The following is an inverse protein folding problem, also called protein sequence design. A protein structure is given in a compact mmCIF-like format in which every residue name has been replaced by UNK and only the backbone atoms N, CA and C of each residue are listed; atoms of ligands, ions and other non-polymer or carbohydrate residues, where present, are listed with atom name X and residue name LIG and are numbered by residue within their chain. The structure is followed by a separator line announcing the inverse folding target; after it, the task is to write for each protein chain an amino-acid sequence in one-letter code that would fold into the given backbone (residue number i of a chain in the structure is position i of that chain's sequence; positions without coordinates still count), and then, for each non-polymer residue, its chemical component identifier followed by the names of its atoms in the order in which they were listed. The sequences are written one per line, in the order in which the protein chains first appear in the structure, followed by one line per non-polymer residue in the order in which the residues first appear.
data_IF_222270367252
#
_entry.id   IF_222270367252
#
_cell.length_a   1.000
_cell.length_b   1.000
_cell.length_c   1.000
_cell.angle_alpha   90.00
_cell.angle_beta   90.00
_cell.angle_gamma   90.00
#
_symmetry.space_group_name_H-M   'P 1'
#
loop_
_entity.id
_entity.type
_entity.pdbx_description
1 polymer ?
#
# COMPACT_ATOMS: atom_id res chain seq x y z
N UNK A 1 -9.61 -0.60 -15.79
CA UNK A 1 -9.91 -1.58 -14.13
C UNK A 1 -8.40 -1.05 -13.54
N UNK A 2 -7.13 -1.47 -13.64
CA UNK A 2 -6.02 -1.39 -12.96
C UNK A 2 -5.56 -1.53 -11.61
N UNK A 3 -5.54 -0.54 -10.84
CA UNK A 3 -5.09 -0.43 -9.86
C UNK A 3 -6.74 0.37 -9.01
N UNK A 4 -7.15 -0.66 -8.37
CA UNK A 4 -8.83 -0.39 -7.41
C UNK A 4 -8.24 0.04 -5.72
N UNK A 5 -7.25 -0.51 -4.97
CA UNK A 5 -7.00 0.16 -3.88
C UNK A 5 -5.20 0.10 -3.59
N UNK A 6 -4.59 1.56 -3.77
CA UNK A 6 -3.31 1.28 -3.20
C UNK A 6 -3.07 1.27 -2.10
N UNK A 7 -2.53 0.45 -1.24
CA UNK A 7 -2.51 0.61 0.24
C UNK A 7 -1.48 0.62 0.71
N UNK A 8 -1.21 1.18 2.07
CA UNK A 8 0.38 1.29 2.36
C UNK A 8 -0.63 0.68 3.96
N UNK A 9 0.04 -0.62 3.70
CA UNK A 9 -0.15 -1.15 5.56
C UNK A 9 1.32 -1.94 5.92
N UNK A 10 1.88 -1.66 6.83
CA UNK A 10 2.79 -2.75 7.14
C UNK A 10 3.37 -4.16 7.52
N UNK A 11 1.51 -4.10 7.62
CA UNK A 11 1.35 -5.83 7.49
C UNK A 11 1.57 -7.02 5.98
N UNK A 12 1.29 -5.54 5.16
CA UNK A 12 1.33 -5.95 3.82
C UNK A 12 -0.16 -7.39 3.22
N UNK A 13 0.35 -8.27 3.36
CA UNK A 13 -0.75 -9.57 3.18
C UNK A 13 -0.87 -10.21 4.47
N UNK A 14 -2.08 -10.08 4.72
CA UNK A 14 -2.78 -10.31 6.29
C UNK A 14 -4.34 -10.70 6.70
N UNK A 15 -4.47 -11.10 7.26
CA UNK A 15 -6.32 -11.57 7.48
C UNK A 15 -6.83 -10.22 7.00
N UNK A 16 -6.60 -9.08 7.64
CA UNK A 16 -7.78 -7.54 6.86
C UNK A 16 -7.57 -7.69 6.23
N UNK A 17 -6.50 -7.65 4.92
CA UNK A 17 -6.38 -7.16 3.71
C UNK A 17 -6.99 -8.39 2.60
N UNK A 18 -6.62 -9.56 3.33
CA UNK A 18 -7.63 -11.16 2.33
C UNK A 18 -8.28 -11.06 2.54
N UNK A 19 -9.15 -10.71 3.73
CA UNK A 19 -10.65 -11.38 4.02
C UNK A 19 -11.05 -9.91 3.68
N UNK A 20 -10.77 -8.99 4.59
CA UNK A 20 -11.43 -7.51 4.49
C UNK A 20 -12.13 -7.03 3.40
N UNK A 21 -10.58 -6.70 2.49
CA UNK A 21 -10.37 -5.90 1.59
C UNK A 21 -10.71 -6.83 0.24
N UNK A 22 -10.29 -7.94 0.30
CA UNK A 22 -9.69 -9.08 -0.46
C UNK A 22 -11.68 -9.30 -1.33
N UNK A 23 -12.66 -10.05 0.17
CA UNK A 23 -13.86 -10.06 -0.48
C UNK A 23 -14.91 -8.98 -0.62
N UNK A 24 -14.23 -7.22 0.09
CA UNK A 24 -15.27 -6.09 -0.72
C UNK A 24 -14.74 -6.00 -2.22
N UNK A 25 -13.75 -5.84 -2.64
CA UNK A 25 -13.19 -5.58 -4.12
C UNK A 25 -13.40 -6.46 -4.49
N UNK A 26 -13.14 -7.66 -4.31
CA UNK A 26 -12.75 -8.94 -5.16
C UNK A 26 -11.64 -8.70 -6.24
N UNK A 27 -10.18 -8.79 -6.05
CA UNK A 27 -9.77 -8.12 -6.88
C UNK A 27 -9.18 -9.67 -8.17
N UNK A 28 -8.73 -9.20 -8.98
CA UNK A 28 -8.32 -10.78 -9.85
C UNK A 28 -6.53 -10.86 -9.45
N UNK A 29 -5.79 -9.84 -8.86
CA UNK A 29 -4.33 -9.82 -8.46
C UNK A 29 -4.02 -8.97 -6.99
N UNK A 30 -3.53 -9.45 -5.95
CA UNK A 30 -2.97 -8.39 -5.32
C UNK A 30 -1.06 -8.83 -5.47
N UNK A 31 -0.82 -7.15 -5.32
CA UNK A 31 0.95 -7.27 -5.40
C UNK A 31 1.13 -6.63 -4.15
N UNK A 32 2.71 -6.55 -4.42
CA UNK A 32 3.53 -6.09 -2.95
C UNK A 32 4.96 -5.52 -4.10
N UNK A 33 4.86 -3.96 -3.78
CA UNK A 33 5.70 -2.99 -4.13
C UNK A 33 6.70 -2.83 -3.13
N UNK A 34 8.28 -3.99 -3.39
CA UNK A 34 8.76 -3.96 -1.71
C UNK A 34 10.39 -4.25 -2.56
N UNK A 35 11.33 -3.56 -2.12
CA UNK A 35 12.09 -4.30 -2.78
C UNK A 35 13.63 -4.83 -1.55
N UNK A 36 13.34 -5.09 -1.07
CA UNK A 36 13.48 -5.93 0.32
C UNK A 36 12.63 -7.52 0.12
N UNK A 37 11.75 -7.38 0.11
CA UNK A 37 10.70 -8.79 -0.44
C UNK A 37 11.15 -9.16 -1.83
N UNK A 38 11.29 -8.27 -2.53
CA UNK A 38 11.56 -9.13 -4.30
C UNK A 38 12.38 -9.43 -3.96
N UNK A 39 13.99 -9.26 -3.47
CA UNK A 39 15.11 -9.58 -3.37
C UNK A 39 15.39 -10.99 -2.58
N UNK A 40 14.50 -11.24 -1.75
CA UNK A 40 14.19 -12.05 -0.77
C UNK A 40 13.80 -13.28 -1.39
N UNK A 41 13.91 -14.67 -1.31
CA UNK A 41 13.06 -15.82 -2.28
C UNK A 41 12.32 -16.32 -1.23
N UNK A 42 12.93 -16.20 0.27
CA UNK A 42 12.02 -16.82 1.08
C UNK A 42 10.55 -15.83 1.74
N UNK A 43 11.08 -14.76 1.89
CA UNK A 43 9.90 -13.75 2.17
C UNK A 43 9.22 -13.49 1.40
N UNK A 44 9.27 -13.43 -0.30
CA UNK A 44 8.33 -14.13 -0.94
C UNK A 44 7.49 -15.10 -1.11
N UNK A 45 8.04 -15.80 -1.07
CA UNK A 45 7.38 -17.35 -0.99
C UNK A 45 6.60 -17.18 0.39
N UNK A 46 7.33 -16.82 1.47
CA UNK A 46 5.87 -16.39 2.67
C UNK A 46 4.83 -15.61 2.15
N UNK A 47 4.61 -14.45 1.70
CA UNK A 47 3.64 -14.09 1.58
C UNK A 47 2.54 -14.39 0.73
N UNK A 48 3.33 -15.46 -0.14
CA UNK A 48 2.81 -15.99 -1.24
C UNK A 48 1.74 -17.20 -0.93
N UNK A 49 2.45 -17.40 0.22
CA UNK A 49 1.49 -18.81 1.05
C UNK A 49 0.41 -17.97 1.68
N UNK A 50 0.36 -16.73 2.22
CA UNK A 50 -0.91 -16.00 2.85
C UNK A 50 -1.85 -15.56 1.77
N UNK A 51 -1.89 -16.11 0.50
CA UNK A 51 -2.79 -15.19 -0.13
C UNK A 51 -3.86 -16.95 -0.92
N UNK A 52 -4.97 -16.58 -0.63
CA UNK A 52 -5.92 -17.80 -1.07
C UNK A 52 -6.21 -18.00 -2.80
N UNK A 53 -6.12 -18.94 -2.89
CA UNK A 53 -6.47 -19.80 -4.19
C UNK A 53 -6.88 -19.05 -5.13
N UNK A 54 -8.12 -18.32 -4.88
CA UNK A 54 -8.85 -17.74 -5.54
C UNK A 54 -8.07 -15.66 -5.90
N UNK A 55 -6.86 -15.68 -5.49
CA UNK A 55 -6.31 -14.42 -6.01
C UNK A 55 -4.96 -14.97 -6.68
N UNK A 56 -4.53 -13.86 -7.24
CA UNK A 56 -3.17 -14.35 -7.97
C UNK A 56 -2.31 -12.99 -7.35
N UNK A 57 -1.39 -12.60 -7.12
CA UNK A 57 -0.52 -12.50 -5.90
C UNK A 57 0.82 -12.74 -6.65
N UNK A 58 1.70 -11.44 -6.64
CA UNK A 58 2.83 -11.06 -7.08
C UNK A 58 3.61 -10.15 -6.43
N UNK A 59 5.33 -10.23 -6.05
CA UNK A 59 5.69 -9.37 -5.88
C UNK A 59 6.58 -8.51 -7.01
N UNK A 60 7.34 -7.49 -6.42
CA UNK A 60 7.80 -6.39 -7.47
C UNK A 60 8.72 -5.55 -6.61
N UNK A 61 10.09 -5.36 -6.93
CA UNK A 61 10.99 -4.63 -6.37
C UNK A 61 10.10 -2.59 -7.42
N UNK A 62 10.59 -1.63 -6.87
CA UNK A 62 9.97 -0.43 -7.22
C UNK A 62 10.40 -0.05 -8.55
N UNK A 63 11.45 -0.04 -8.68
CA UNK A 63 12.11 -0.29 -10.36
C UNK A 63 10.91 -1.21 -11.17
N UNK A 64 10.66 -2.30 -11.09
CA UNK A 64 9.50 -3.22 -12.01
C UNK A 64 8.30 -2.49 -11.92
N UNK A 65 7.90 -1.90 -10.10
CA UNK A 65 6.88 -2.00 -10.30
C UNK A 65 6.55 -0.64 -10.93
N UNK A 66 7.26 0.46 -11.16
CA UNK A 66 6.95 1.98 -11.82
C UNK A 66 7.20 1.68 -13.44
N UNK A 67 8.13 0.85 -13.85
CA UNK A 67 7.69 0.00 -15.56
C UNK A 67 6.40 -0.88 -15.77
N UNK A 68 6.15 -1.19 -15.00
CA UNK A 68 4.78 -1.94 -15.27
C UNK A 68 3.71 -1.21 -14.89
N UNK A 69 3.32 -0.18 -13.85
CA UNK A 69 2.15 0.76 -13.35
C UNK A 69 2.42 1.65 -14.89
N UNK A 70 3.53 2.31 -15.70
CA UNK A 70 3.53 3.08 -16.56
C UNK A 70 3.31 2.53 -17.89
N UNK A 71 3.31 1.48 -17.92
CA UNK A 71 3.06 0.86 -19.21
C UNK A 71 1.49 0.27 -19.13
N UNK A 72 0.94 0.53 -18.41
CA UNK A 72 -0.13 -0.16 -18.09
C UNK A 72 -0.55 -1.78 -18.13
N UNK A 73 0.56 -2.45 -17.49
CA UNK A 73 0.30 -4.04 -17.25
C UNK A 73 -0.58 -4.00 -16.28
N UNK A 74 -1.21 -3.59 -15.44
CA UNK A 74 -2.48 -3.89 -14.68
C UNK A 74 -3.55 -3.43 -15.32
N UNK A 75 -3.95 -2.86 -16.25
CA UNK A 75 -5.19 -1.85 -16.95
C UNK A 75 -6.04 -3.01 -16.95
N UNK A 76 -5.81 -4.30 -17.24
CA UNK A 76 -7.15 -5.26 -17.42
C UNK A 76 -7.43 -5.76 -16.53
N UNK A 77 -6.78 -5.71 -15.35
CA UNK A 77 -6.97 -6.41 -14.33
C UNK A 77 -7.45 -5.70 -13.02
N UNK A 78 -8.32 -6.10 -11.84
CA UNK A 78 -8.58 -5.57 -10.62
C UNK A 78 -7.60 -6.04 -9.57
N UNK A 79 -6.69 -4.84 -9.40
CA UNK A 79 -5.47 -5.21 -8.65
C UNK A 79 -5.18 -4.20 -7.45
N UNK A 80 -5.27 -4.99 -5.76
CA UNK A 80 -5.08 -4.08 -4.85
C UNK A 80 -2.75 -4.24 -4.92
N UNK A 81 -2.82 -3.20 -4.84
CA UNK A 81 -1.44 -2.78 -4.81
C UNK A 81 -1.14 -2.26 -3.28
N UNK A 82 0.22 -2.53 -2.43
CA UNK A 82 0.35 -3.32 -1.68
C UNK A 82 1.99 -2.36 -1.22
N UNK A 83 2.08 -1.35 -0.04
CA UNK A 83 3.39 -1.04 0.11
C UNK A 83 3.60 -1.22 1.72
N UNK A 84 4.80 -0.97 2.43
CA UNK A 84 4.52 -0.90 3.45
C UNK A 84 5.36 0.39 4.29
N UNK A 85 5.87 1.50 3.24
CA UNK A 85 6.13 2.56 4.33
C UNK A 85 5.34 3.97 3.02
N UNK A 86 5.76 4.87 3.46
CA UNK A 86 5.66 6.18 3.04
C UNK A 86 6.84 6.58 1.85
N UNK A 87 8.26 5.87 2.40
CA UNK A 87 9.22 6.65 1.47
C UNK A 87 9.05 5.55 0.07
N UNK A 88 8.58 4.69 -0.35
CA UNK A 88 8.49 3.83 -1.49
C UNK A 88 7.37 4.37 -1.72
N UNK A 89 6.35 5.20 -1.67
CA UNK A 89 4.86 5.80 -2.41
C UNK A 89 6.14 7.18 -3.17
N UNK A 90 6.54 7.38 -1.87
CA UNK A 90 7.78 8.91 -2.53
C UNK A 90 8.44 8.91 -3.99
N UNK A 91 9.39 7.27 -3.93
CA UNK A 91 10.08 6.98 -4.63
C UNK A 91 9.40 6.37 -5.74
N UNK A 92 8.54 6.20 -5.94
CA UNK A 92 7.74 5.67 -6.53
C UNK A 92 6.79 6.95 -7.82
N UNK A 93 6.61 7.52 -7.06
CA UNK A 93 6.23 9.54 -7.86
C UNK A 93 7.79 9.70 -8.19
N UNK A 94 8.62 9.79 -7.69
CA UNK A 94 9.85 10.32 -8.64
C UNK A 94 10.14 9.76 -9.69
N UNK A 95 9.48 8.29 -9.59
CA UNK A 95 9.86 7.72 -10.97
C UNK A 95 8.87 7.90 -12.01
N UNK A 96 7.82 8.96 -11.85
CA UNK A 96 6.92 9.40 -13.08
C UNK A 96 5.66 8.70 -12.83
N UNK A 97 5.30 6.88 -11.61
CA UNK A 97 4.04 6.98 -11.33
C UNK A 97 2.79 8.21 -10.61
N UNK A 98 2.20 7.84 -11.76
CA UNK A 98 0.74 8.40 -11.44
C UNK A 98 0.23 7.67 -10.09
N UNK A 99 -0.17 8.40 -8.75
CA UNK A 99 -0.61 7.83 -7.85
C UNK A 99 -1.60 8.91 -7.33
N UNK A 100 -3.02 8.65 -7.40
CA UNK A 100 -3.68 9.51 -6.90
C UNK A 100 -4.47 9.98 -5.58
N UNK A 101 -4.16 8.34 -5.04
CA UNK A 101 -5.31 8.02 -3.79
C UNK A 101 -4.32 7.03 -3.31
N UNK A 102 -4.13 6.81 -1.81
CA UNK A 102 -3.67 6.39 -1.18
C UNK A 102 -4.69 5.68 0.19
N UNK A 103 -4.97 5.00 0.43
CA UNK A 103 -6.01 3.99 1.17
C UNK A 103 -4.65 3.57 2.17
N UNK A 104 -4.47 4.01 3.80
CA UNK A 104 -3.31 4.10 4.88
C UNK A 104 -4.72 3.24 5.86
N UNK A 105 -3.69 2.31 6.01
CA UNK A 105 -3.95 1.21 7.00
C UNK A 105 -2.61 1.00 8.23
N UNK A 106 -2.51 -0.08 8.73
CA UNK A 106 -1.45 0.21 10.15
C UNK A 106 -0.07 0.26 9.57
N UNK A 107 0.46 1.11 10.16
CA UNK A 107 2.00 1.25 10.94
C UNK A 107 2.02 1.26 12.16
N UNK A 108 3.14 0.29 12.79
CA UNK A 108 2.81 0.34 14.15
C UNK A 108 3.65 0.78 15.24
N UNK A 109 3.52 1.24 16.53
CA UNK A 109 3.92 1.57 17.29
C UNK A 109 5.59 1.43 17.17
N UNK A 110 6.62 2.65 17.39
CA UNK A 110 7.74 1.98 17.46
C UNK A 110 8.42 3.75 18.22
N UNK A 111 9.52 3.29 18.77
CA UNK A 111 10.40 4.16 19.17
C UNK A 111 10.41 5.89 18.66
N UNK A 112 10.06 6.67 18.92
CA UNK A 112 9.86 8.11 17.95
C UNK A 112 8.47 8.14 17.12
N UNK A 113 7.13 7.57 17.17
CA UNK A 113 6.29 7.58 16.58
C UNK A 113 5.38 7.53 17.24
N UNK A 114 4.13 8.69 16.85
CA UNK A 114 3.48 9.59 17.83
C UNK A 114 1.89 8.74 17.85
N UNK A 115 1.30 8.33 18.29
CA UNK A 115 -0.31 7.54 18.21
C UNK A 115 -0.93 9.13 17.16
N UNK A 116 -1.34 8.42 15.98
CA UNK A 116 -2.77 9.38 15.28
C UNK A 116 -3.80 8.51 15.39
N UNK A 117 -4.30 7.67 15.04
CA UNK A 117 -4.86 6.97 15.10
C UNK A 117 -5.11 5.46 15.92
N UNK A 118 -5.94 4.68 16.61
CA UNK A 118 -5.90 3.70 16.88
C UNK A 118 -4.42 2.16 16.48
N UNK A 119 -4.63 2.53 14.85
CA UNK A 119 -3.83 1.89 14.18
C UNK A 119 -2.67 2.38 13.48
N UNK A 120 -2.48 3.34 13.66
CA UNK A 120 -1.67 4.55 12.72
C UNK A 120 -0.61 5.15 13.90
N UNK A 121 0.52 5.14 13.95
CA UNK A 121 1.26 5.54 14.59
C UNK A 121 2.59 6.15 13.49
N UNK A 122 2.53 7.31 13.49
CA UNK A 122 3.79 8.17 12.70
C UNK A 122 5.08 9.01 12.98
N UNK A 123 5.82 8.93 12.57
CA UNK A 123 7.60 9.39 13.24
C UNK A 123 7.24 10.83 12.35
N UNK A 124 7.88 11.57 12.75
CA UNK A 124 8.24 13.10 12.12
C UNK A 124 8.58 13.12 10.92
N UNK A 125 9.20 11.89 10.24
CA UNK A 125 10.23 11.70 8.93
C UNK A 125 8.79 11.45 8.05
N UNK A 126 8.20 10.34 8.68
CA UNK A 126 7.04 9.83 8.06
C UNK A 126 5.86 11.25 7.99
N UNK A 127 5.36 12.01 8.63
CA UNK A 127 4.92 12.96 8.51
C UNK A 127 5.22 14.02 7.42
N UNK A 128 6.42 14.21 7.26
CA UNK A 128 6.99 14.65 6.31
C UNK A 128 7.14 14.39 4.80
N UNK A 129 7.10 12.76 4.53
CA UNK A 129 6.77 12.25 3.60
C UNK A 129 5.52 12.33 3.16
N UNK A 130 4.38 12.17 3.95
CA UNK A 130 3.33 12.49 3.77
C UNK A 130 3.01 13.67 3.19
N UNK A 131 3.39 14.98 4.01
CA UNK A 131 2.89 16.42 3.62
C UNK A 131 3.91 16.51 2.22
N UNK A 132 5.08 15.76 1.90
CA UNK A 132 5.45 16.18 0.54
C UNK A 132 4.60 15.50 -0.31
N UNK A 133 3.87 14.10 -0.28
CA UNK A 133 3.34 13.52 -1.16
C UNK A 133 2.03 14.48 -1.27
N UNK A 134 1.32 14.52 -0.26
CA UNK A 134 0.29 15.26 -0.08
C UNK A 134 -0.22 16.62 -1.03
N UNK A 135 1.39 17.72 -0.55
CA UNK A 135 2.01 18.61 -1.97
C UNK A 135 1.79 18.53 -3.19
N UNK A 136 2.32 16.94 -3.58
CA UNK A 136 2.08 16.35 -5.02
C UNK A 136 0.95 16.17 -5.25
N UNK A 137 0.20 16.57 -4.70
CA UNK A 137 -1.21 15.73 -5.25
C UNK A 137 -2.01 14.60 -4.71
N UNK A 138 -0.96 14.13 -4.06
CA UNK A 138 -1.88 12.77 -3.09
C UNK A 138 -2.48 12.80 -2.53
N UNK A 139 -3.96 11.75 -2.44
CA UNK A 139 -4.65 12.34 -1.38
C UNK A 139 -4.64 10.85 -0.28
N UNK A 140 -4.86 10.42 0.90
CA UNK A 140 -4.46 9.59 1.80
C UNK A 140 -5.70 9.76 2.57
N UNK A 141 -6.22 8.56 2.82
CA UNK A 141 -7.21 8.59 3.58
C UNK A 141 -6.72 7.84 4.50
N UNK A 142 -7.60 7.25 5.59
CA UNK A 142 -7.26 6.25 6.74
C UNK A 142 -7.87 5.38 7.32
N UNK A 143 -8.30 3.88 6.84
CA UNK A 143 -9.14 3.31 6.98
C UNK A 143 -8.78 1.72 6.52
N UNK A 144 -9.35 1.45 8.20
CA UNK A 144 -8.74 0.04 8.57
C UNK A 144 -9.27 -1.20 7.68
N UNK A 145 -10.12 -1.35 8.25
CA UNK A 145 -11.01 -1.95 6.85
C UNK A 145 -11.96 -1.43 6.52
N UNK A 146 -12.78 -2.03 5.10
CA UNK A 146 -13.69 -1.21 4.53
C UNK A 146 -15.20 -0.61 4.51
N UNK A 147 -15.65 -1.08 6.11
CA UNK A 147 -16.99 -0.98 6.36
C UNK A 147 -16.67 0.06 7.72
N UNK A 148 -14.92 0.17 7.73
CA UNK A 148 -14.89 1.72 9.08
C UNK A 148 -15.01 3.10 8.02
N UNK A 149 -14.89 3.93 8.99
CA UNK A 149 -15.12 5.50 8.30
C UNK A 149 -13.67 5.98 7.71
N UNK A 150 -13.67 6.24 6.36
CA UNK A 150 -12.31 6.97 5.58
C UNK A 150 -12.50 8.13 6.66
N UNK A 151 -10.96 8.49 6.92
CA UNK A 151 -10.67 9.86 7.47
C UNK A 151 -9.51 10.56 6.59
N UNK A 152 -9.48 11.99 6.32
CA UNK A 152 -8.51 12.61 5.64
C UNK A 152 -7.04 12.58 6.63
N UNK A 153 -6.30 11.78 6.13
CA UNK A 153 -4.80 12.60 6.72
C UNK A 153 -4.41 13.61 7.01
N UNK A 154 -4.91 14.59 5.43
CA UNK A 154 -4.87 16.02 5.99
C UNK A 154 -5.74 16.76 7.48
N UNK A 155 -6.36 16.16 7.78
CA UNK A 155 -7.13 16.98 8.74
C UNK A 155 -6.51 16.23 10.18
N UNK A 156 -5.88 15.38 10.09
CA UNK A 156 -4.99 14.42 11.45
C UNK A 156 -3.49 15.28 11.34
N UNK A 157 -3.03 15.79 10.19
CA UNK A 157 -1.27 16.08 10.87
C UNK A 157 -1.30 17.79 11.40
#
# INVERSE_FOLDING_TARGET
MGIVLFRLDERLIHGQVVVAWGEYLKPDRIVIFNNQIASSPWERELYMCCVPPDFQASVYNLEEASQKLSNGVFDKEKVIALVDNPADILQLRQQGVRIPEVNLGGMHYSQGREQILPYLYLSKEDKDIFRKLMQQGVKFFCQDVPCAEKKNLRELL
#
